data_IF_718395508660
#
_entry.id   IF_718395508660
#
_cell.length_a   1.000
_cell.length_b   1.000
_cell.length_c   1.000
_cell.angle_alpha   90.00
_cell.angle_beta   90.00
_cell.angle_gamma   90.00
#
_symmetry.space_group_name_H-M   'P 1'
#
loop_
_entity.id
_entity.type
_entity.pdbx_description
1 polymer ?
#
# COMPACT_ATOMS: atom_id res chain seq x y z
N UNK A 1 11.47 26.42 2.49
CA UNK A 1 10.19 26.89 3.22
C UNK A 1 10.09 24.43 3.14
N UNK A 2 9.86 23.95 4.31
CA UNK A 2 9.42 22.85 3.96
C UNK A 2 8.09 22.74 3.78
N UNK A 3 8.05 21.89 2.47
CA UNK A 3 6.49 21.60 2.00
C UNK A 3 6.34 20.35 2.83
N UNK A 4 4.91 20.09 3.33
CA UNK A 4 4.50 19.12 3.96
C UNK A 4 4.80 18.04 3.74
N UNK A 5 3.75 17.12 4.95
CA UNK A 5 3.81 15.64 4.72
C UNK A 5 4.87 15.11 4.19
N UNK A 6 6.29 15.01 4.86
CA UNK A 6 7.42 13.84 4.02
C UNK A 6 6.55 12.25 4.34
N UNK A 7 7.44 11.65 3.42
CA UNK A 7 7.10 9.74 3.33
C UNK A 7 7.73 9.13 4.07
N UNK A 8 9.26 9.41 4.39
CA UNK A 8 10.11 8.78 5.26
C UNK A 8 9.50 8.94 6.58
N UNK A 9 10.22 8.05 7.30
CA UNK A 9 9.66 7.64 8.73
C UNK A 9 10.36 8.89 9.56
N UNK A 10 9.80 9.73 10.59
CA UNK A 10 10.14 10.89 11.07
C UNK A 10 11.22 10.07 12.21
N UNK A 11 12.49 10.58 12.74
CA UNK A 11 13.23 9.88 13.73
C UNK A 11 13.28 9.30 14.84
N UNK A 12 11.87 10.09 15.42
CA UNK A 12 11.25 9.47 16.46
C UNK A 12 10.96 8.24 16.21
N UNK A 13 9.90 7.93 15.38
CA UNK A 13 8.75 6.88 14.42
C UNK A 13 10.30 5.50 14.86
N UNK A 14 11.63 6.30 14.13
CA UNK A 14 12.45 5.52 13.47
C UNK A 14 13.17 4.54 15.13
N UNK A 15 13.28 5.55 15.63
CA UNK A 15 13.87 5.11 17.26
C UNK A 15 12.59 4.36 18.07
N UNK A 16 11.15 3.93 17.57
CA UNK A 16 10.52 3.07 18.01
C UNK A 16 10.11 2.07 17.44
N UNK A 17 10.19 2.07 16.22
CA UNK A 17 10.78 0.90 14.80
C UNK A 17 11.59 -0.36 15.91
N UNK A 18 12.96 0.64 15.99
CA UNK A 18 13.83 -0.11 16.40
C UNK A 18 13.74 -0.65 17.90
N UNK A 19 13.10 -0.22 18.68
CA UNK A 19 12.90 -0.24 20.20
C UNK A 19 12.05 -1.67 20.73
N UNK A 20 12.73 -2.81 21.11
CA UNK A 20 12.06 -4.11 21.57
C UNK A 20 11.07 -4.07 22.33
N UNK A 21 10.88 -3.01 23.03
CA UNK A 21 9.77 -2.76 23.94
C UNK A 21 8.43 -2.04 23.34
N UNK A 22 8.94 -1.80 22.22
CA UNK A 22 7.80 -1.13 21.50
C UNK A 22 6.95 -1.76 19.87
N UNK A 23 7.72 -0.73 18.61
CA UNK A 23 7.37 -1.05 17.53
C UNK A 23 8.32 -2.71 16.87
N UNK A 24 9.66 -2.66 17.61
CA UNK A 24 10.51 -3.76 16.88
C UNK A 24 9.44 -4.96 16.69
N UNK A 25 9.42 -5.33 17.84
CA UNK A 25 8.03 -6.98 17.57
C UNK A 25 7.47 -7.21 16.27
N UNK A 26 6.71 -5.88 15.42
CA UNK A 26 5.95 -5.92 14.50
C UNK A 26 7.21 -5.60 13.04
N UNK A 27 8.09 -5.19 13.47
CA UNK A 27 9.07 -4.92 12.62
C UNK A 27 9.42 -6.31 11.80
N UNK A 28 9.82 -7.06 13.19
CA UNK A 28 10.18 -8.64 13.01
C UNK A 28 9.74 -9.43 12.68
N UNK A 29 8.06 -9.21 13.04
CA UNK A 29 6.77 -9.89 12.51
C UNK A 29 6.58 -9.81 10.91
N UNK A 30 6.84 -8.58 10.31
CA UNK A 30 6.82 -8.38 8.61
C UNK A 30 8.08 -8.80 8.28
N UNK A 31 9.29 -8.83 8.45
CA UNK A 31 10.41 -9.60 8.22
C UNK A 31 10.12 -11.11 7.93
N UNK A 32 9.31 -11.80 8.89
CA UNK A 32 9.31 -13.33 8.85
C UNK A 32 7.94 -13.65 8.05
N UNK A 33 6.76 -12.47 7.73
CA UNK A 33 5.87 -12.44 6.86
C UNK A 33 5.83 -11.89 5.31
N UNK A 34 6.66 -12.96 4.26
CA UNK A 34 6.58 -12.26 3.11
C UNK A 34 5.53 -11.76 2.10
N UNK A 35 4.30 -12.11 3.17
CA UNK A 35 3.08 -11.55 2.57
C UNK A 35 2.67 -10.19 3.12
N UNK A 36 3.43 -9.79 3.95
CA UNK A 36 3.06 -8.40 4.60
C UNK A 36 3.85 -7.18 3.85
N UNK A 37 3.82 -6.41 3.68
CA UNK A 37 4.03 -4.89 2.89
C UNK A 37 3.92 -3.79 3.99
N UNK A 38 5.24 -2.92 4.46
CA UNK A 38 5.20 -1.86 5.50
C UNK A 38 5.41 -0.85 4.32
N UNK A 39 4.61 0.53 4.76
CA UNK A 39 4.80 1.85 4.07
C UNK A 39 4.98 2.86 5.13
N UNK A 40 6.10 3.34 4.60
CA UNK A 40 6.21 5.05 5.87
C UNK A 40 5.12 5.93 5.40
N UNK A 41 5.14 6.73 6.45
CA UNK A 41 3.65 8.03 6.25
C UNK A 41 4.45 8.94 7.85
N UNK A 42 5.57 9.48 7.76
CA UNK A 42 6.14 10.52 8.64
C UNK A 42 6.37 9.90 9.69
N UNK A 43 5.06 10.23 10.69
CA UNK A 43 4.72 10.22 11.56
C UNK A 43 4.32 8.65 12.27
N UNK A 44 4.04 7.81 11.12
CA UNK A 44 3.28 6.47 11.21
C UNK A 44 4.52 5.53 10.15
N UNK A 45 3.90 4.03 10.46
CA UNK A 45 4.39 2.92 9.50
C UNK A 45 3.19 2.16 9.58
N UNK A 46 2.80 1.69 8.14
CA UNK A 46 1.34 1.12 7.53
C UNK A 46 1.93 -0.39 7.63
N UNK A 47 1.06 -1.60 7.97
CA UNK A 47 1.25 -2.73 7.54
C UNK A 47 0.25 -2.93 6.90
N UNK A 48 0.13 -3.51 5.97
CA UNK A 48 -0.97 -3.75 5.23
C UNK A 48 -0.99 -5.54 4.22
N UNK A 49 -1.93 -6.41 4.64
CA UNK A 49 -2.04 -7.57 3.78
C UNK A 49 -3.29 -7.45 2.95
N UNK A 50 -2.91 -8.31 1.88
CA UNK A 50 -3.75 -8.13 0.62
C UNK A 50 -5.09 -6.61 0.30
N UNK A 51 -4.24 -5.56 -0.07
CA UNK A 51 -4.48 -4.83 0.39
C UNK A 51 -4.93 -4.00 1.23
N UNK A 52 -5.13 -4.45 2.58
CA UNK A 52 -5.96 -3.93 3.84
C UNK A 52 -4.95 -4.13 4.80
N UNK A 53 -4.77 -2.43 5.26
CA UNK A 53 -4.35 -2.29 6.23
C UNK A 53 -4.42 -3.14 7.27
N UNK A 54 -3.89 -3.60 8.08
CA UNK A 54 -4.01 -4.42 9.35
C UNK A 54 -3.93 -3.63 10.32
N UNK A 55 -2.07 -3.06 10.44
CA UNK A 55 -2.08 -1.81 11.78
C UNK A 55 -1.03 -1.14 10.91
N UNK A 56 -1.51 -0.02 11.93
CA UNK A 56 -0.92 1.79 12.11
C UNK A 56 -0.41 1.72 13.25
N UNK A 57 1.40 1.56 13.33
CA UNK A 57 2.30 2.05 14.09
C UNK A 57 3.02 3.56 13.86
N UNK A 58 1.89 4.05 15.22
CA UNK A 58 1.76 5.59 14.98
C UNK A 58 2.13 6.29 16.30
N UNK A 59 3.04 7.85 16.32
CA UNK A 59 3.69 8.36 17.52
C UNK A 59 2.64 9.47 17.56
N UNK A 60 1.96 9.50 18.61
CA UNK A 60 0.78 10.35 19.02
C UNK A 60 1.01 11.13 20.14
N UNK A 61 0.46 11.90 20.66
CA UNK A 61 0.90 13.26 22.19
C UNK A 61 0.98 12.08 22.90
N UNK A 62 0.46 11.08 23.42
CA UNK A 62 1.01 10.21 24.62
C UNK A 62 1.91 9.34 24.53
N UNK A 63 2.30 8.56 23.45
CA UNK A 63 4.12 8.07 22.94
C UNK A 63 2.95 7.51 21.53
N UNK A 64 3.86 5.87 21.35
CA UNK A 64 3.81 4.94 20.70
C UNK A 64 2.58 4.39 20.75
N UNK A 65 1.33 4.31 19.60
CA UNK A 65 0.45 3.49 19.75
C UNK A 65 0.55 2.45 18.36
N UNK A 66 -0.21 1.66 18.84
CA UNK A 66 -0.71 0.43 17.60
C UNK A 66 -2.10 1.15 17.29
N UNK A 67 -2.27 0.96 15.82
CA UNK A 67 -4.10 0.82 15.93
C UNK A 67 -4.25 0.36 14.97
N UNK A 68 -5.24 -1.29 15.32
CA UNK A 68 -5.50 -2.25 14.33
C UNK A 68 -7.05 -2.01 13.65
N UNK A 69 -7.27 -2.49 12.25
CA UNK A 69 -7.88 -1.90 11.23
C UNK A 69 -8.97 -3.28 11.00
N UNK A 70 -9.88 -2.61 11.63
CA UNK A 70 -11.10 -3.66 11.82
C UNK A 70 -12.28 -3.68 10.66
N UNK A 71 -11.91 -2.64 9.40
CA UNK A 71 -12.90 -2.74 8.53
C UNK A 71 -13.20 -3.99 7.71
N UNK A 72 -12.32 -4.70 7.93
CA UNK A 72 -13.08 -6.23 7.30
C UNK A 72 -14.40 -6.91 8.12
N UNK A 73 -13.60 -6.59 9.39
CA UNK A 73 -14.86 -7.31 10.13
C UNK A 73 -16.39 -7.30 9.93
N UNK A 74 -16.89 -6.22 9.39
CA UNK A 74 -18.29 -6.20 8.90
C UNK A 74 -18.65 -7.05 7.61
N UNK A 75 -17.89 -8.13 7.07
CA UNK A 75 -18.10 -8.63 6.38
C UNK A 75 -18.56 -10.57 7.09
N UNK A 76 -18.13 -10.93 7.95
CA UNK A 76 -18.19 -12.03 8.74
C UNK A 76 -19.37 -11.77 9.57
N UNK A 77 -20.15 -12.93 9.53
CA UNK A 77 -21.13 -13.64 10.47
C UNK A 77 -20.85 -13.00 11.85
N UNK A 78 -19.33 -13.74 12.27
CA UNK A 78 -19.02 -13.51 13.73
C UNK A 78 -18.04 -12.48 13.85
N UNK A 79 -18.34 -11.73 13.55
CA UNK A 79 -17.19 -10.36 13.81
C UNK A 79 -17.23 -9.98 15.21
N UNK A 80 -18.20 -10.04 16.24
CA UNK A 80 -18.66 -9.63 17.46
C UNK A 80 -17.58 -10.35 18.77
N UNK A 81 -17.42 -11.52 18.44
CA UNK A 81 -16.63 -12.45 19.04
C UNK A 81 -15.57 -12.45 18.71
N UNK A 82 -14.61 -12.55 17.31
CA UNK A 82 -13.52 -11.97 16.69
C UNK A 82 -12.99 -10.64 17.48
N UNK A 83 -13.95 -9.37 16.82
CA UNK A 83 -13.09 -8.14 17.42
C UNK A 83 -13.24 -8.76 19.04
N UNK A 84 -13.82 -8.84 20.11
CA UNK A 84 -14.19 -9.26 21.17
C UNK A 84 -12.64 -9.89 21.59
N UNK A 85 -12.29 -11.37 20.91
CA UNK A 85 -11.01 -11.85 20.83
C UNK A 85 -9.94 -10.92 21.12
N UNK A 86 -9.55 -9.60 20.05
CA UNK A 86 -8.58 -9.14 19.69
C UNK A 86 -8.32 -8.06 20.97
N UNK A 87 -10.02 -7.33 21.26
CA UNK A 87 -9.86 -6.25 22.56
C UNK A 87 -9.63 -7.00 23.64
N UNK A 88 -9.57 -8.33 24.20
CA UNK A 88 -9.30 -8.89 25.28
C UNK A 88 -8.04 -8.99 25.31
N UNK A 89 -7.26 -9.10 24.41
CA UNK A 89 -5.83 -9.40 24.02
C UNK A 89 -4.92 -8.50 24.20
N UNK A 90 -5.08 -7.52 23.50
CA UNK A 90 -4.62 -5.91 23.59
C UNK A 90 -5.10 -5.51 24.71
N UNK A 91 -6.23 -5.16 25.92
CA UNK A 91 -6.26 -4.46 26.83
C UNK A 91 -6.56 -4.78 27.99
N UNK A 92 -6.78 -6.37 27.71
CA UNK A 92 -6.22 -7.36 29.12
C UNK A 92 -7.87 -7.52 30.37
N UNK A 93 -8.96 -7.50 29.66
CA UNK A 93 -10.60 -7.91 30.01
C UNK A 93 -11.42 -7.80 29.25
N UNK A 94 -12.75 -8.87 30.25
CA UNK A 94 -13.50 -9.19 29.42
C UNK A 94 -14.88 -7.74 29.77
N UNK A 95 -14.19 -7.01 29.85
CA UNK A 95 -15.35 -5.71 29.53
C UNK A 95 -16.22 -5.16 28.68
N UNK A 96 -17.14 -6.03 28.20
CA UNK A 96 -18.50 -5.88 27.00
C UNK A 96 -18.69 -4.35 27.23
N UNK A 97 -19.07 -3.59 28.03
CA UNK A 97 -19.67 -2.53 27.88
C UNK A 97 -18.71 -1.88 27.26
N UNK A 98 -17.37 -1.93 27.99
CA UNK A 98 -16.17 -0.81 27.67
C UNK A 98 -15.92 -1.09 25.86
N UNK A 99 -15.54 -2.78 25.64
CA UNK A 99 -15.70 -3.41 24.17
C UNK A 99 -16.86 -2.25 23.56
N UNK A 100 -18.11 -2.35 23.88
CA UNK A 100 -19.21 -1.55 22.79
C UNK A 100 -18.85 -0.27 23.38
N UNK A 101 -18.67 0.28 24.07
CA UNK A 101 -18.30 1.99 23.45
C UNK A 101 -17.09 2.40 23.32
N UNK A 102 -16.14 1.24 23.33
CA UNK A 102 -14.64 1.76 22.57
C UNK A 102 -14.67 1.46 20.85
N UNK A 103 -15.39 0.13 20.67
CA UNK A 103 -15.10 -0.18 19.57
C UNK A 103 -16.32 0.15 18.54
N UNK A 104 -18.05 -0.30 18.92
CA UNK A 104 -19.36 0.09 18.24
C UNK A 104 -19.71 1.63 18.14
N UNK A 105 -20.06 2.46 16.89
CA UNK A 105 -20.32 3.54 16.86
C UNK A 105 -21.22 3.30 16.12
N UNK A 106 -22.73 4.37 15.93
CA UNK A 106 -24.03 4.04 15.01
C UNK A 106 -23.51 5.50 14.61
N UNK A 107 -23.80 5.57 13.20
CA UNK A 107 -24.18 6.75 12.14
C UNK A 107 -25.50 6.65 11.75
N UNK A 108 -25.82 7.66 10.60
CA UNK A 108 -27.40 7.42 10.43
C UNK A 108 -27.87 6.45 9.76
N UNK A 109 -27.12 5.58 9.21
CA UNK A 109 -27.11 4.66 8.08
C UNK A 109 -26.77 2.93 8.78
N UNK A 110 -25.94 2.84 9.10
CA UNK A 110 -24.90 1.88 9.58
C UNK A 110 -24.88 1.82 11.12
N UNK A 111 -23.62 0.45 11.47
CA UNK A 111 -23.19 0.77 12.22
C UNK A 111 -21.50 1.20 11.93
N UNK A 112 -20.48 1.70 12.23
CA UNK A 112 -19.17 1.89 12.54
C UNK A 112 -18.37 1.14 13.30
N UNK A 113 -17.28 0.25 12.91
CA UNK A 113 -16.38 0.11 14.07
C UNK A 113 -15.09 0.96 14.14
N UNK A 114 -15.11 1.67 15.01
CA UNK A 114 -13.72 2.55 15.73
C UNK A 114 -12.82 1.56 15.54
N UNK A 115 -11.27 1.57 15.10
CA UNK A 115 -9.92 1.04 15.10
C UNK A 115 -9.31 0.79 16.94
N UNK A 116 -9.43 -0.37 16.95
CA UNK A 116 -8.69 -0.46 18.34
C UNK A 116 -7.78 0.46 18.61
N UNK A 117 -7.40 1.34 19.19
CA UNK A 117 -5.41 2.03 19.74
C UNK A 117 -5.13 0.85 20.86
N UNK A 118 -4.17 0.77 20.96
CA UNK A 118 -3.41 0.42 22.30
C UNK A 118 -2.04 0.65 22.21
N UNK A 119 -1.28 0.76 23.67
CA UNK A 119 -0.02 1.10 23.42
C UNK A 119 0.92 -0.10 23.26
N UNK A 120 1.42 -0.29 22.73
CA UNK A 120 2.29 -1.67 21.99
C UNK A 120 3.03 -1.91 23.41
N UNK A 121 3.30 -3.24 23.05
CA UNK A 121 4.04 -4.05 24.18
C UNK A 121 4.77 -5.44 23.93
N UNK A 122 5.34 -6.03 24.37
CA UNK A 122 6.31 -6.78 24.17
C UNK A 122 6.50 -8.35 24.23
N UNK A 123 4.91 -8.46 23.34
CA UNK A 123 4.14 -10.19 23.11
C UNK A 123 4.33 -10.18 21.59
N UNK A 124 5.49 -11.42 21.68
CA UNK A 124 5.25 -11.45 19.71
C UNK A 124 4.33 -12.14 19.94
N UNK A 125 3.53 -13.49 20.98
CA UNK A 125 2.33 -14.04 20.79
C UNK A 125 1.08 -13.67 20.70
N UNK A 126 0.87 -12.84 21.45
CA UNK A 126 -0.24 -11.50 20.96
C UNK A 126 -0.33 -10.82 19.61
N UNK A 127 0.63 -10.71 18.85
CA UNK A 127 0.85 -10.28 17.37
C UNK A 127 0.63 -11.24 16.48
N UNK A 128 1.13 -12.85 16.59
CA UNK A 128 0.66 -13.47 16.13
C UNK A 128 -0.81 -13.95 16.00
N UNK A 129 -1.59 -14.40 17.36
CA UNK A 129 -2.69 -14.60 17.86
C UNK A 129 -4.10 -13.27 16.86
N UNK A 130 -3.46 -11.79 16.84
CA UNK A 130 -4.43 -11.15 16.30
C UNK A 130 -4.11 -10.95 14.59
N UNK A 131 -2.88 -11.23 14.49
CA UNK A 131 -2.49 -11.64 13.04
C UNK A 131 -3.77 -12.64 12.24
N UNK A 132 -3.63 -13.65 13.05
CA UNK A 132 -4.65 -14.88 12.76
C UNK A 132 -6.23 -14.31 12.49
N UNK A 133 -6.38 -13.48 13.79
CA UNK A 133 -7.84 -13.59 13.42
C UNK A 133 -7.90 -12.02 12.26
N UNK A 134 -7.15 -10.82 11.98
CA UNK A 134 -7.21 -10.38 11.12
C UNK A 134 -7.52 -10.96 9.20
N UNK A 135 -5.94 -11.87 9.62
CA UNK A 135 -6.30 -12.66 8.14
C UNK A 135 -7.43 -13.24 8.08
N UNK A 136 -8.02 -13.93 8.79
CA UNK A 136 -9.29 -14.48 8.41
C UNK A 136 -10.60 -13.73 8.22
N UNK A 137 -10.45 -12.57 8.76
CA UNK A 137 -11.37 -11.23 8.69
C UNK A 137 -10.71 -10.66 7.29
N UNK A 138 -9.71 -10.74 6.64
CA UNK A 138 -9.83 -10.53 5.19
C UNK A 138 -9.75 -11.72 4.23
N UNK A 139 -9.33 -12.77 4.32
CA UNK A 139 -9.67 -14.13 3.63
C UNK A 139 -11.06 -14.11 3.61
N UNK A 140 -12.03 -14.33 4.02
CA UNK A 140 -13.38 -14.10 4.44
C UNK A 140 -13.90 -13.48 3.49
N UNK A 141 -13.75 -12.02 3.75
CA UNK A 141 -13.70 -11.04 2.46
C UNK A 141 -13.61 -11.51 0.82
N UNK A 142 -12.53 -11.62 0.67
CA UNK A 142 -12.20 -11.73 -0.31
C UNK A 142 -12.28 -13.17 -1.03
N UNK A 143 -13.26 -14.38 -0.11
CA UNK A 143 -13.57 -15.60 -0.44
C UNK A 143 -14.82 -15.41 -1.32
N UNK A 144 -15.33 -14.01 -0.93
CA UNK A 144 -16.69 -14.33 -1.20
C UNK A 144 -17.41 -13.36 -2.06
N UNK A 145 -17.99 -13.78 -3.40
CA UNK A 145 -18.29 -13.79 -4.63
C UNK A 145 -19.95 -12.40 -4.41
N UNK A 146 -20.30 -12.60 -2.87
CA UNK A 146 -21.47 -11.21 -2.82
C UNK A 146 -21.09 -11.10 -0.96
N UNK A 147 -20.31 -10.23 -0.42
CA UNK A 147 -20.19 -10.39 0.93
C UNK A 147 -21.83 -9.37 1.56
N UNK A 148 -22.19 -10.39 2.64
CA UNK A 148 -23.29 -9.24 3.57
C UNK A 148 -22.32 -8.25 4.12
N UNK A 149 -22.80 -7.19 4.49
CA UNK A 149 -22.28 -6.31 5.52
C UNK A 149 -23.07 -6.25 6.51
N UNK A 150 -22.49 -6.88 7.35
CA UNK A 150 -23.59 -7.76 9.27
C UNK A 150 -23.22 -6.37 9.55
N UNK A 151 -22.96 -5.24 9.58
CA UNK A 151 -22.98 -4.32 10.09
C UNK A 151 -23.56 -3.28 10.07
N UNK A 152 -24.29 -3.46 8.61
CA UNK A 152 -25.77 -2.68 7.99
C UNK A 152 -26.82 -3.81 8.49
N UNK A 153 -26.68 -5.26 8.69
CA UNK A 153 -27.17 -5.98 8.32
C UNK A 153 -28.05 -6.20 9.97
N UNK A 154 -26.74 -5.75 11.44
CA UNK A 154 -27.12 -5.64 12.82
C UNK A 154 -27.92 -4.22 12.81
N UNK A 155 -27.61 -3.21 12.46
CA UNK A 155 -28.10 -2.31 12.06
C UNK A 155 -29.50 -1.94 11.70
N UNK A 156 -30.18 -3.32 10.63
CA UNK A 156 -31.30 -2.88 10.47
C UNK A 156 -32.37 -3.50 10.92
N UNK A 157 -31.55 -5.11 11.39
CA UNK A 157 -32.24 -6.11 12.69
C UNK A 157 -32.39 -5.09 14.15
N UNK A 158 -31.77 -4.38 14.42
CA UNK A 158 -32.15 -3.38 15.72
C UNK A 158 -32.68 -3.09 15.60
N UNK A 159 -33.99 -2.26 14.06
CA UNK A 159 -34.99 -1.75 13.71
C UNK A 159 -35.79 -2.20 12.97
N UNK A 160 -35.78 -3.33 13.28
CA UNK A 160 -37.15 -4.25 12.84
C UNK A 160 -37.39 -4.09 11.05
N UNK A 161 -36.31 -4.08 10.72
CA UNK A 161 -36.36 -3.90 8.96
C UNK A 161 -35.87 -5.31 8.21
N UNK A 162 -36.10 -5.74 7.21
CA UNK A 162 -35.92 -6.75 6.57
C UNK A 162 -34.76 -6.63 5.46
N UNK A 163 -34.04 -7.08 5.21
CA UNK A 163 -32.47 -7.83 5.04
C UNK A 163 -31.72 -7.16 3.85
N UNK A 164 -33.00 -6.83 3.13
CA UNK A 164 -32.40 -6.90 1.52
C UNK A 164 -31.93 -5.70 0.78
N UNK A 165 -31.09 -4.80 1.79
CA UNK A 165 -30.56 -3.76 1.45
C UNK A 165 -28.73 -4.40 2.20
N UNK A 166 -28.52 -4.96 2.65
CA UNK A 166 -27.27 -5.67 3.49
C UNK A 166 -25.94 -6.05 2.63
N UNK A 167 -26.79 -6.19 0.86
CA UNK A 167 -26.02 -6.88 0.07
C UNK A 167 -25.04 -6.10 -0.58
N UNK A 168 -23.92 -6.18 -0.15
CA UNK A 168 -22.73 -5.54 -1.44
C UNK A 168 -22.29 -6.02 -2.14
N UNK A 169 -21.39 -4.94 -3.47
CA UNK A 169 -21.02 -5.82 -4.58
C UNK A 169 -19.61 -5.98 -4.07
N UNK A 170 -19.09 -6.98 -3.73
CA UNK A 170 -17.35 -7.29 -3.29
C UNK A 170 -16.85 -7.35 -5.23
N UNK A 171 -16.61 -5.77 -5.83
CA UNK A 171 -15.47 -5.54 -6.72
C UNK A 171 -14.01 -5.95 -5.79
N UNK A 172 -13.71 -7.13 -6.14
CA UNK A 172 -12.39 -7.47 -5.86
C UNK A 172 -11.61 -6.77 -7.22
N UNK A 173 -11.20 -5.45 -6.27
CA UNK A 173 -10.29 -4.80 -7.43
C UNK A 173 -8.82 -4.96 -7.61
N UNK A 174 -8.77 -5.90 -8.78
CA UNK A 174 -7.89 -6.85 -9.04
C UNK A 174 -6.51 -5.75 -9.31
N UNK A 175 -6.70 -4.09 -9.61
CA UNK A 175 -5.47 -3.28 -9.41
C UNK A 175 -4.89 -3.52 -8.19
N UNK A 176 -5.58 -3.18 -7.01
CA UNK A 176 -4.96 -3.08 -5.80
C UNK A 176 -4.13 -4.64 -5.43
N UNK A 177 -4.45 -5.58 -5.61
CA UNK A 177 -3.59 -6.76 -5.85
C UNK A 177 -2.53 -6.88 -6.48
N UNK A 178 -2.59 -6.87 -7.61
CA UNK A 178 -1.56 -6.28 -8.39
C UNK A 178 -0.34 -5.10 -7.84
N UNK A 179 -0.86 -3.94 -7.46
CA UNK A 179 -0.10 -3.34 -6.64
C UNK A 179 0.40 -3.66 -5.54
N UNK A 180 -0.22 -4.50 -4.61
CA UNK A 180 0.79 -4.92 -3.29
C UNK A 180 1.44 -5.93 -4.03
N UNK A 181 1.13 -7.20 -4.98
CA UNK A 181 2.19 -8.46 -5.58
C UNK A 181 3.90 -7.76 -6.03
N UNK A 182 3.46 -6.34 -6.72
CA UNK A 182 3.85 -5.84 -7.95
C UNK A 182 5.39 -5.24 -6.66
N UNK A 183 4.96 -4.66 -5.25
CA UNK A 183 5.58 -4.08 -4.28
C UNK A 183 6.43 -5.34 -3.27
N UNK A 184 5.55 -6.21 -3.03
CA UNK A 184 6.69 -7.21 -2.49
C UNK A 184 7.57 -8.34 -3.11
N UNK A 185 7.36 -8.11 -4.88
CA UNK A 185 8.07 -8.29 -5.59
C UNK A 185 9.62 -8.07 -6.59
N UNK A 186 9.48 -6.51 -5.94
CA UNK A 186 10.17 -5.82 -6.54
C UNK A 186 11.19 -5.04 -5.56
N UNK A 187 11.87 -5.48 -4.66
CA UNK A 187 13.22 -5.21 -3.77
C UNK A 187 14.25 -5.50 -4.87
N UNK A 188 14.70 -4.90 -5.65
CA UNK A 188 15.79 -5.49 -6.08
C UNK A 188 16.59 -3.67 -6.45
N UNK A 189 17.89 -3.98 -5.79
CA UNK A 189 19.28 -2.69 -5.92
C UNK A 189 20.69 -3.05 -6.68
N UNK A 190 20.16 -4.27 -7.32
CA UNK A 190 21.42 -4.69 -7.95
C UNK A 190 21.31 -4.34 -9.62
N UNK A 191 19.82 -4.91 -9.60
CA UNK A 191 19.32 -4.49 -11.39
C UNK A 191 18.11 -4.62 -11.38
N UNK A 192 17.17 -3.82 -11.36
CA UNK A 192 15.45 -3.97 -11.34
C UNK A 192 15.08 -2.56 -10.89
N UNK A 193 13.80 -3.04 -9.99
CA UNK A 193 13.01 -1.44 -9.57
C UNK A 193 12.84 -1.72 -7.68
N UNK A 194 12.98 -0.86 -7.23
CA UNK A 194 13.02 -1.29 -5.92
C UNK A 194 11.29 -0.48 -6.00
N UNK A 195 10.91 -0.87 -5.22
CA UNK A 195 9.13 -0.50 -5.15
C UNK A 195 9.20 0.14 -3.51
N UNK A 196 9.32 1.28 -3.45
CA UNK A 196 8.95 1.52 -1.98
C UNK A 196 7.75 2.37 -1.47
N UNK A 197 6.73 2.36 -2.12
CA UNK A 197 5.29 2.91 -1.62
C UNK A 197 4.29 2.68 -2.29
N UNK A 198 3.30 1.99 -1.93
CA UNK A 198 2.29 1.67 -2.62
C UNK A 198 0.64 2.39 -2.32
N UNK A 199 0.68 3.54 -1.44
CA UNK A 199 -0.63 4.37 -1.03
C UNK A 199 -0.37 5.80 -1.82
N UNK A 200 -0.50 6.08 -3.13
CA UNK A 200 -0.22 7.02 -3.43
C UNK A 200 -1.25 8.40 -3.13
N UNK A 201 -1.06 8.96 -1.59
CA UNK A 201 -1.76 10.22 -1.29
C UNK A 201 -0.93 11.45 -1.52
N UNK A 202 -0.99 12.51 -2.41
CA UNK A 202 -0.41 13.84 -2.41
C UNK A 202 -0.57 14.28 -1.07
N UNK A 203 0.55 14.73 -0.39
CA UNK A 203 0.78 15.67 0.51
C UNK A 203 -0.32 17.04 0.25
N UNK A 204 -1.22 17.39 1.02
CA UNK A 204 -1.73 18.55 0.87
C UNK A 204 -0.26 19.87 1.22
N UNK A 205 0.46 20.47 0.21
CA UNK A 205 1.09 21.38 0.16
C UNK A 205 0.79 22.36 0.73
N UNK A 206 1.19 23.20 1.21
CA UNK A 206 0.48 24.63 2.31
C UNK A 206 1.10 26.12 1.17
N UNK A 207 2.03 25.98 0.10
CA UNK A 207 1.81 26.82 -0.93
C UNK A 207 0.62 26.87 -1.50
N UNK A 208 0.18 27.88 -2.28
CA UNK A 208 -1.14 27.99 -2.83
C UNK A 208 -0.55 28.20 -4.26
N UNK A 209 0.40 28.29 -4.99
CA UNK A 209 0.91 28.25 -6.18
C UNK A 209 0.87 26.90 -6.45
N UNK A 210 1.62 26.05 -5.50
CA UNK A 210 2.29 24.58 -6.05
C UNK A 210 0.53 23.65 -6.02
N UNK A 211 0.21 24.28 -4.95
CA UNK A 211 -1.55 23.59 -4.49
C UNK A 211 -2.12 23.84 -5.70
N UNK A 212 -2.36 25.14 -6.50
CA UNK A 212 -3.26 25.43 -7.52
C UNK A 212 -3.07 24.53 -8.71
N UNK A 213 -1.76 24.14 -9.67
CA UNK A 213 -1.48 23.29 -10.12
C UNK A 213 -1.29 21.54 -9.72
N UNK A 214 -1.20 21.33 -8.46
CA UNK A 214 -1.23 20.01 -8.15
C UNK A 214 -3.21 19.89 -7.30
N UNK A 215 -3.75 20.80 -7.56
CA UNK A 215 -5.30 20.56 -7.11
C UNK A 215 -5.99 20.33 -8.36
N UNK A 216 -5.08 20.94 -9.43
CA UNK A 216 -5.47 20.34 -10.92
C UNK A 216 -5.21 19.13 -11.32
N UNK A 217 -3.92 18.55 -10.77
CA UNK A 217 -3.26 17.56 -10.92
C UNK A 217 -3.35 16.17 -10.04
N UNK A 218 -4.61 16.11 -8.96
CA UNK A 218 -5.54 15.22 -8.12
C UNK A 218 -5.79 14.55 -9.04
N UNK A 219 -6.01 14.69 -10.28
CA UNK A 219 -6.85 13.35 -11.17
C UNK A 219 -5.53 12.77 -11.51
N UNK A 220 -5.49 11.25 -11.67
CA UNK A 220 -4.41 10.19 -12.62
C UNK A 220 -2.53 10.80 -11.82
N UNK A 221 -2.98 10.50 -10.43
CA UNK A 221 -1.68 10.72 -9.84
C UNK A 221 -0.95 8.86 -9.49
N UNK A 222 0.22 8.54 -9.69
CA UNK A 222 0.61 7.14 -9.89
C UNK A 222 0.08 6.51 -8.90
N UNK A 223 0.27 4.77 -8.99
CA UNK A 223 -0.08 4.01 -7.78
C UNK A 223 1.02 3.92 -7.35
N UNK A 224 1.90 3.61 -7.64
CA UNK A 224 3.33 2.94 -6.68
C UNK A 224 4.38 3.83 -6.93
N UNK A 225 5.00 4.12 -6.34
CA UNK A 225 6.48 4.69 -6.14
C UNK A 225 7.56 3.34 -6.28
N UNK A 226 8.67 3.77 -7.09
CA UNK A 226 10.20 2.94 -7.02
C UNK A 226 11.49 3.81 -7.45
N UNK A 227 12.05 3.15 -7.40
CA UNK A 227 13.79 3.60 -8.33
C UNK A 227 13.91 2.20 -9.27
N UNK A 228 14.66 2.81 -10.51
CA UNK A 228 15.41 1.81 -10.93
C UNK A 228 17.02 1.68 -10.68
N UNK A 229 17.52 0.51 -10.63
CA UNK A 229 18.55 0.43 -10.62
C UNK A 229 19.29 -0.43 -11.24
N UNK A 230 20.63 -0.04 -11.32
CA UNK A 230 21.19 -1.14 -12.72
C UNK A 230 22.75 -0.68 -12.19
N UNK A 231 23.10 -2.09 -12.28
CA UNK A 231 24.94 -2.27 -11.73
C UNK A 231 24.88 -1.91 -10.19
N UNK A 232 23.86 -1.88 -9.34
CA UNK A 232 23.89 -0.97 -8.05
C UNK A 232 23.40 0.45 -7.45
N UNK A 233 23.37 1.38 -8.83
CA UNK A 233 23.60 2.77 -8.74
C UNK A 233 21.89 2.74 -9.13
N UNK A 234 21.11 4.24 -8.76
CA UNK A 234 19.79 4.73 -8.70
C UNK A 234 20.14 4.96 -10.02
N UNK A 235 19.48 4.84 -10.81
CA UNK A 235 19.25 5.13 -12.77
C UNK A 235 17.77 6.07 -12.71
N UNK A 236 16.55 5.70 -12.35
CA UNK A 236 15.42 6.76 -12.22
C UNK A 236 14.39 6.40 -10.72
N UNK A 237 13.98 7.57 -10.53
CA UNK A 237 12.86 8.12 -10.30
C UNK A 237 11.34 7.19 -10.99
N UNK A 238 10.84 6.10 -10.31
CA UNK A 238 9.55 5.28 -11.33
C UNK A 238 8.34 5.82 -10.90
N UNK A 239 8.00 6.27 -11.80
CA UNK A 239 5.73 6.67 -11.32
C UNK A 239 5.37 5.44 -11.99
N UNK A 240 4.43 4.45 -11.59
CA UNK A 240 4.17 3.31 -11.53
C UNK A 240 2.29 3.28 -11.99
N UNK A 241 2.04 3.27 -12.34
CA UNK A 241 0.44 3.18 -12.83
C UNK A 241 0.19 1.53 -13.12
N UNK A 242 -1.03 0.95 -12.72
CA UNK A 242 -1.57 -0.31 -12.61
C UNK A 242 -3.28 -0.07 -13.30
N UNK A 243 -3.22 -0.71 -14.71
CA UNK A 243 -4.39 -0.86 -15.37
C UNK A 243 -4.44 -2.33 -15.11
N UNK A 244 -5.72 -2.41 -14.53
CA UNK A 244 -6.12 -4.11 -14.80
C UNK A 244 -7.36 -4.75 -15.16
N UNK A 245 -7.97 -3.74 -16.02
CA UNK A 245 -9.24 -3.83 -16.46
C UNK A 245 -9.87 -3.21 -17.96
N UNK A 246 -10.04 -4.02 -19.00
CA UNK A 246 -10.55 -2.80 -20.30
C UNK A 246 -10.82 -1.30 -19.88
N UNK A 247 -11.76 -1.78 -18.97
CA UNK A 247 -12.26 -0.05 -18.62
C UNK A 247 -12.02 0.80 -18.22
N UNK A 248 -10.56 0.13 -17.85
CA UNK A 248 -9.88 1.46 -17.18
C UNK A 248 -8.70 1.63 -18.51
N UNK A 249 -8.75 1.76 -19.08
CA UNK A 249 -8.24 1.98 -20.57
C UNK A 249 -8.65 3.47 -20.77
N UNK A 250 -9.37 3.86 -21.09
CA UNK A 250 -10.39 4.85 -21.66
C UNK A 250 -11.06 5.81 -21.03
N UNK A 251 -11.32 7.09 -21.50
CA UNK A 251 -11.82 8.22 -20.46
C UNK A 251 -11.08 9.24 -19.37
N UNK A 252 -11.69 9.44 -18.60
CA UNK A 252 -11.08 10.39 -17.46
C UNK A 252 -9.96 9.53 -16.70
N UNK A 253 -10.14 8.03 -16.79
CA UNK A 253 -9.33 7.54 -15.70
C UNK A 253 -8.54 6.93 -16.72
N UNK A 254 -8.32 6.92 -18.03
CA UNK A 254 -7.77 5.91 -19.42
C UNK A 254 -5.88 6.23 -19.24
N UNK A 255 -5.42 5.26 -20.08
CA UNK A 255 -3.91 5.62 -19.98
C UNK A 255 -3.59 6.53 -20.00
N UNK A 256 -4.34 7.53 -21.61
CA UNK A 256 -3.65 8.85 -21.95
C UNK A 256 -3.82 9.93 -20.74
N UNK A 257 -4.97 9.97 -20.12
CA UNK A 257 -5.16 10.79 -19.21
C UNK A 257 -4.30 10.27 -18.12
N UNK A 258 -3.93 9.14 -17.81
CA UNK A 258 -2.71 9.26 -16.60
C UNK A 258 -1.52 9.55 -17.11
N UNK A 259 -1.34 9.13 -18.11
CA UNK A 259 0.31 9.51 -19.15
C UNK A 259 0.70 10.98 -19.12
N UNK A 260 -0.53 12.00 -19.30
CA UNK A 260 -0.26 13.29 -19.45
C UNK A 260 -0.22 13.80 -17.78
N UNK A 261 -1.02 13.22 -16.89
CA UNK A 261 -0.88 14.03 -15.47
C UNK A 261 0.24 13.41 -15.04
N UNK A 262 0.72 11.89 -14.97
CA UNK A 262 1.91 11.85 -14.67
C UNK A 262 3.04 12.49 -15.49
N UNK A 263 2.81 12.70 -16.54
CA UNK A 263 3.80 13.54 -17.27
C UNK A 263 4.27 15.24 -16.62
N UNK A 264 2.75 16.10 -16.55
CA UNK A 264 2.90 16.77 -15.91
C UNK A 264 2.88 16.79 -14.89
N UNK A 265 2.46 15.86 -13.76
CA UNK A 265 3.44 15.96 -12.49
C UNK A 265 5.00 15.70 -12.40
N UNK A 266 5.94 15.26 -13.29
CA UNK A 266 6.81 15.12 -13.55
C UNK A 266 8.07 16.00 -14.00
N UNK A 267 6.90 16.88 -14.49
CA UNK A 267 7.77 18.15 -14.51
C UNK A 267 8.02 19.66 -13.80
N UNK A 268 7.29 18.94 -12.25
CA UNK A 268 7.17 19.78 -11.28
C UNK A 268 8.55 19.12 -10.12
N UNK A 269 9.87 19.80 -10.76
CA UNK A 269 10.88 19.86 -10.33
C UNK A 269 11.01 20.03 -8.83
N UNK A 270 10.37 21.11 -7.87
CA UNK A 270 10.96 21.09 -6.78
C UNK A 270 10.30 19.50 -6.20
N UNK A 271 9.25 19.38 -6.43
CA UNK A 271 8.14 18.25 -5.84
C UNK A 271 8.99 16.61 -6.49
N UNK A 272 9.78 16.48 -7.96
CA UNK A 272 10.12 15.19 -7.84
C UNK A 272 11.76 15.23 -7.21
N UNK A 273 12.05 16.48 -6.89
CA UNK A 273 13.43 16.37 -5.97
C UNK A 273 12.99 16.14 -4.58
N UNK A 274 12.13 16.83 -4.00
CA UNK A 274 11.35 15.94 -2.54
C UNK A 274 11.13 14.55 -2.60
N UNK A 275 10.49 13.99 -4.06
CA UNK A 275 10.84 12.38 -4.00
C UNK A 275 11.72 11.79 -3.99
N UNK A 276 12.85 11.99 -4.46
CA UNK A 276 14.00 11.73 -4.70
C UNK A 276 14.61 11.77 -3.44
N UNK A 277 14.57 12.67 -2.53
CA UNK A 277 14.92 12.79 -1.45
C UNK A 277 14.62 11.79 -1.05
N UNK A 278 12.99 11.76 -0.75
CA UNK A 278 12.26 10.99 -0.22
C UNK A 278 12.84 9.49 0.11
N UNK A 279 12.86 9.15 -1.13
CA UNK A 279 13.27 7.45 -1.89
C UNK A 279 14.55 6.98 -1.13
N UNK A 280 15.81 8.28 -1.18
CA UNK A 280 17.10 7.52 -0.58
C UNK A 280 16.70 7.65 0.96
N UNK A 281 15.83 8.45 1.47
CA UNK A 281 15.65 7.80 3.15
C UNK A 281 15.00 7.02 3.15
N UNK A 282 13.67 6.11 2.75
CA UNK A 282 12.88 5.69 2.50
C UNK A 282 13.68 3.80 2.34
N UNK A 283 14.53 4.03 1.78
CA UNK A 283 15.71 2.78 0.86
C UNK A 283 16.31 2.87 3.02
N UNK A 284 17.31 3.63 2.90
CA UNK A 284 18.09 3.84 4.26
C UNK A 284 17.51 3.17 5.21
N UNK A 285 16.13 3.60 5.52
CA UNK A 285 15.40 3.35 6.60
C UNK A 285 15.10 1.92 6.54
N UNK A 286 14.58 1.51 5.52
CA UNK A 286 13.91 -0.16 4.99
C UNK A 286 15.23 -1.01 5.83
N UNK A 287 16.79 -0.82 4.96
CA UNK A 287 17.99 -1.28 5.49
C UNK A 287 18.13 -1.18 7.10
N UNK A 288 17.77 -0.14 7.88
CA UNK A 288 18.16 0.32 9.51
C UNK A 288 17.47 -0.73 9.93
N UNK A 289 15.97 -1.10 9.73
CA UNK A 289 15.03 -1.92 9.79
C UNK A 289 15.27 -3.00 9.61
N UNK A 290 15.92 -3.83 8.96
CA UNK A 290 16.67 -5.24 8.45
C UNK A 290 15.90 -5.55 7.56
N UNK A 291 14.85 -4.71 6.69
CA UNK A 291 13.61 -5.12 5.75
C UNK A 291 14.01 -5.42 4.20
N UNK A 292 13.90 -6.35 3.93
CA UNK A 292 13.77 -6.52 1.96
C UNK A 292 15.35 -6.96 1.93
N UNK A 293 15.95 -7.17 2.65
CA UNK A 293 17.01 -8.02 2.48
C UNK A 293 18.34 -6.94 1.42
N UNK A 294 18.18 -5.76 2.39
CA UNK A 294 19.30 -4.62 1.91
C UNK A 294 20.86 -4.23 2.16
N UNK A 295 21.43 -5.22 1.67
CA UNK A 295 22.64 -5.60 2.02
C UNK A 295 24.13 -4.43 1.64
N UNK A 296 23.51 -3.66 0.73
CA UNK A 296 24.67 -2.23 0.11
C UNK A 296 24.23 -1.62 1.36
N UNK A 297 26.10 -0.81 0.70
CA UNK A 297 26.48 0.55 1.50
C UNK A 297 25.30 1.93 1.44
N UNK A 298 25.55 2.92 2.81
CA UNK A 298 24.14 3.21 3.03
C UNK A 298 24.36 4.92 1.60
N UNK A 299 23.14 4.72 1.22
CA UNK A 299 22.65 5.17 -0.03
C UNK A 299 23.01 6.75 0.61
N UNK A 300 23.54 8.22 -0.49
CA UNK A 300 23.39 9.52 0.10
C UNK A 300 22.45 9.99 -0.79
N UNK A 301 22.00 11.20 -0.81
CA UNK A 301 21.21 12.13 -1.34
C UNK A 301 21.69 12.57 -2.84
N UNK A 302 23.10 12.27 -2.54
CA UNK A 302 23.52 12.40 -4.14
C UNK A 302 24.05 11.64 -4.87
N UNK A 303 23.58 10.82 -4.67
CA UNK A 303 22.98 9.01 -5.59
C UNK A 303 21.64 9.35 -6.15
N UNK A 304 20.86 10.31 -5.80
CA UNK A 304 19.42 10.49 -5.88
C UNK A 304 19.08 11.20 -6.45
N UNK A 305 20.07 12.64 -6.48
CA UNK A 305 19.49 13.63 -6.99
C UNK A 305 19.64 13.50 -8.45
N UNK A 306 20.81 13.18 -9.18
CA UNK A 306 20.70 13.26 -10.36
C UNK A 306 20.30 12.15 -11.33
N UNK A 307 19.25 11.35 -10.67
CA UNK A 307 18.60 10.24 -11.70
C UNK A 307 17.03 10.67 -12.59
N UNK A 308 17.03 9.96 -13.06
CA UNK A 308 15.62 10.48 -14.39
C UNK A 308 14.47 10.07 -13.81
N UNK A 309 13.26 10.40 -14.16
CA UNK A 309 12.49 10.25 -14.47
C UNK A 309 11.88 9.12 -15.59
N UNK A 310 11.05 8.14 -14.89
CA UNK A 310 10.52 7.37 -15.73
C UNK A 310 8.98 7.21 -15.16
N UNK A 311 8.23 6.47 -16.29
CA UNK A 311 6.72 6.31 -16.20
C UNK A 311 6.19 5.16 -17.03
N UNK A 312 5.71 4.33 -15.95
CA UNK A 312 5.93 2.71 -15.89
C UNK A 312 4.24 2.44 -16.48
N UNK A 313 3.45 1.86 -17.29
CA UNK A 313 2.09 1.33 -16.98
C UNK A 313 2.07 -0.38 -17.15
N UNK A 314 1.71 -0.69 -15.86
CA UNK A 314 1.60 -2.30 -15.68
C UNK A 314 -0.03 -2.71 -16.05
N UNK A 315 0.30 -3.31 -16.99
CA UNK A 315 -1.11 -3.89 -17.17
C UNK A 315 -1.06 -5.83 -16.77
N UNK A 316 -2.38 -6.21 -15.94
CA UNK A 316 -2.19 -7.31 -15.42
C UNK A 316 -3.59 -8.16 -16.30
N UNK A 317 -4.18 -7.73 -17.33
CA UNK A 317 -4.65 -8.48 -17.84
C UNK A 317 -4.35 -8.60 -19.08
N UNK A 318 -3.97 -9.86 -19.98
CA UNK A 318 -3.79 -9.77 -21.20
C UNK A 318 -4.73 -9.16 -22.25
N UNK A 319 -5.96 -8.76 -22.06
CA UNK A 319 -6.57 -8.35 -23.15
C UNK A 319 -6.29 -6.79 -23.07
N UNK A 320 -6.32 -6.19 -21.62
CA UNK A 320 -5.74 -4.94 -21.58
C UNK A 320 -4.75 -4.22 -21.99
N UNK A 321 -3.66 -5.08 -22.37
CA UNK A 321 -2.52 -5.45 -23.14
C UNK A 321 -2.80 -4.98 -24.49
N UNK A 322 -3.47 -6.19 -25.45
CA UNK A 322 -3.68 -6.47 -26.69
C UNK A 322 -4.46 -5.13 -27.14
N UNK A 323 -5.39 -4.48 -26.57
CA UNK A 323 -6.75 -3.64 -27.16
C UNK A 323 -5.45 -2.25 -26.99
N UNK A 324 -4.82 -2.04 -25.99
CA UNK A 324 -4.35 -0.66 -25.93
C UNK A 324 -3.20 -0.62 -27.49
N UNK A 325 -2.61 -1.34 -27.08
CA UNK A 325 -1.25 -1.70 -28.02
C UNK A 325 -1.73 -1.53 -29.68
N UNK A 326 -3.06 -2.14 -29.90
CA UNK A 326 -3.46 -2.06 -31.07
C UNK A 326 -4.34 -0.85 -31.24
N UNK A 327 -4.04 -0.04 -30.64
CA UNK A 327 -5.26 1.29 -30.56
C UNK A 327 -4.02 2.45 -31.12
N UNK A 328 -3.36 2.95 -30.24
CA UNK A 328 -2.35 4.20 -30.12
C UNK A 328 -0.87 3.82 -30.23
N UNK A 329 0.00 2.71 -30.51
CA UNK A 329 1.27 3.14 -30.61
C UNK A 329 1.39 2.77 -31.89
N UNK A 330 1.60 4.35 -32.30
CA UNK A 330 2.41 5.55 -33.53
C UNK A 330 2.55 6.61 -33.19
N UNK A 331 2.67 7.28 -32.46
CA UNK A 331 2.75 8.89 -31.94
C UNK A 331 3.54 9.16 -30.66
N UNK A 332 3.84 8.22 -29.58
CA UNK A 332 3.64 8.79 -29.09
C UNK A 332 5.64 8.91 -28.37
N UNK A 333 6.17 9.94 -27.85
CA UNK A 333 7.64 10.58 -26.94
C UNK A 333 7.96 10.08 -26.12
N UNK A 334 7.13 9.17 -25.57
CA UNK A 334 7.21 8.72 -24.07
C UNK A 334 7.69 6.66 -24.15
N UNK A 335 8.46 6.52 -23.40
CA UNK A 335 9.04 5.12 -23.16
C UNK A 335 8.07 4.18 -22.47
N UNK A 336 7.45 4.08 -23.35
CA UNK A 336 5.87 3.03 -22.31
C UNK A 336 6.63 1.37 -22.61
N UNK A 337 6.75 1.01 -21.22
CA UNK A 337 7.56 -0.36 -21.14
C UNK A 337 6.46 -0.75 -20.33
N UNK A 338 5.68 -1.79 -21.91
CA UNK A 338 4.56 -2.83 -21.85
C UNK A 338 5.09 -3.76 -20.39
N UNK A 339 4.38 -4.83 -19.34
CA UNK A 339 4.93 -5.69 -19.13
C UNK A 339 3.89 -6.54 -18.79
N UNK A 340 4.36 -7.82 -19.45
CA UNK A 340 3.51 -8.92 -19.50
C UNK A 340 3.75 -9.78 -18.13
N UNK A 341 2.78 -9.58 -17.05
CA UNK A 341 2.91 -10.75 -15.88
C UNK A 341 3.12 -11.94 -16.57
N UNK A 342 4.45 -12.67 -16.76
CA UNK A 342 4.68 -13.91 -17.20
C UNK A 342 4.56 -14.88 -15.73
N UNK A 343 3.05 -14.99 -15.54
CA UNK A 343 3.63 -15.96 -14.06
C UNK A 343 4.21 -17.53 -14.62
N UNK A 344 5.46 -17.55 -14.55
CA UNK A 344 6.37 -19.19 -14.67
C UNK A 344 6.05 -19.91 -13.53
N UNK A 345 4.92 -20.59 -13.64
CA UNK A 345 4.98 -22.06 -13.10
C UNK A 345 6.01 -22.75 -13.79
N UNK A 346 7.13 -22.62 -13.56
CA UNK A 346 7.95 -23.63 -13.26
C UNK A 346 7.96 -25.02 -12.49
N UNK A 347 7.19 -25.53 -13.11
CA UNK A 347 7.76 -27.12 -12.17
C UNK A 347 8.86 -27.50 -11.38
N UNK A 348 9.38 -26.62 -10.41
CA UNK A 348 10.29 -27.26 -9.34
C UNK A 348 10.06 -26.84 -8.20
N UNK A 349 9.76 -28.14 -7.59
CA UNK A 349 9.36 -28.54 -6.41
C UNK A 349 10.30 -27.63 -5.02
N UNK A 350 9.99 -27.35 -4.43
CA UNK A 350 10.24 -26.82 -2.69
C UNK A 350 11.64 -25.78 -2.50
N UNK A 351 11.93 -24.61 -2.33
CA UNK A 351 12.31 -23.68 -1.59
C UNK A 351 12.82 -22.38 -1.88
N UNK A 352 12.16 -22.21 -3.27
CA UNK A 352 12.45 -20.33 -3.71
C UNK A 352 11.32 -20.11 -4.05
N UNK A 353 10.25 -19.26 -3.32
CA UNK A 353 8.98 -18.08 -3.53
C UNK A 353 9.57 -17.42 -5.00
N UNK A 354 8.12 -18.22 -5.70
CA UNK A 354 8.55 -17.87 -7.12
C UNK A 354 8.73 -16.33 -7.08
N UNK A 355 9.52 -15.90 -7.58
CA UNK A 355 10.38 -14.38 -8.27
C UNK A 355 9.68 -13.92 -9.40
N UNK A 356 9.09 -13.33 -9.66
CA UNK A 356 8.60 -12.29 -10.64
C UNK A 356 9.90 -11.52 -10.88
N UNK A 357 10.65 -11.49 -12.33
CA UNK A 357 11.54 -10.58 -12.96
C UNK A 357 10.64 -10.05 -13.39
N UNK A 358 10.59 -8.61 -13.14
CA UNK A 358 9.96 -7.47 -13.97
C UNK A 358 11.38 -7.75 -15.41
N UNK A 359 11.20 -8.50 -16.46
CA UNK A 359 11.69 -8.42 -17.51
C UNK A 359 11.30 -7.86 -18.14
N UNK A 360 12.09 -6.48 -18.90
CA UNK A 360 11.71 -5.17 -19.74
C UNK A 360 11.78 -5.75 -21.01
N UNK A 361 10.88 -6.41 -21.68
CA UNK A 361 10.77 -6.26 -23.19
C UNK A 361 11.02 -4.66 -23.56
N UNK A 362 12.96 -4.98 -24.05
CA UNK A 362 13.23 -4.09 -24.32
C UNK A 362 12.78 -3.57 -26.09
N UNK A 363 12.09 -2.97 -26.27
CA UNK A 363 12.14 -2.27 -27.31
C UNK A 363 12.44 -0.71 -27.01
N UNK A 364 13.76 -0.58 -27.47
CA UNK A 364 13.76 0.79 -27.54
C UNK A 364 13.23 1.11 -28.74
N UNK A 365 12.58 1.99 -29.25
CA UNK A 365 12.66 3.08 -30.43
C UNK A 365 13.58 4.13 -30.37
N UNK A 366 14.46 3.80 -31.19
CA UNK A 366 15.29 5.33 -31.23
C UNK A 366 14.82 5.87 -32.47
N UNK A 367 14.41 6.86 -31.72
CA UNK A 367 14.31 8.43 -32.84
C UNK A 367 15.47 8.83 -33.52
#
# INVERSE_FOLDING_TARGET
>A
MSISSTRDASPILMTQLKNKDTFKPFIDFVREHHELALCFRSDRAIIYRNRGKLWELAIEKGGPVVIINLAYAKFMSDWPDQIKAIFNMVRGGENFEEFRKCCIERNKNSFYIRPIRYNPFNDIGVIKDVYEILKYMQDDFYNKLTPVDYFKKSYYYDRGTTDEKANTSCQRNKEYEVQQELFLNNQFTDDGIFIYDMEFHQPKIKDTVINEKLCNLKKNEPDLLGIRFCNGKAVSLCLIEVKANERSLEGTSGVDAHMKGMEDYSQINELMMDRKIEACKIINQFKDLNLYNLDKEEYTVDDFIKIGIEIIFVFSDPITSNTYINHKINDCKVKIQLHKILKSYSECSDLCGGRFKIEVLKKTIIS
#
